data_IF_824252226208
#
_entry.id   IF_824252226208
#
_cell.length_a   1.000
_cell.length_b   1.000
_cell.length_c   1.000
_cell.angle_alpha   90.00
_cell.angle_beta   90.00
_cell.angle_gamma   90.00
#
_symmetry.space_group_name_H-M   'P 1'
#
loop_
_entity.id
_entity.type
_entity.pdbx_description
1 polymer ?
#
# COMPACT_ATOMS: atom_id res chain seq x y z
N UNK A 1 46.83 -61.12 -23.47
CA UNK A 1 45.07 -61.26 -23.53
C UNK A 1 43.94 -60.08 -23.74
N UNK A 2 44.36 -59.46 -25.17
CA UNK A 2 43.40 -59.74 -25.85
C UNK A 2 41.86 -59.36 -26.03
N UNK A 3 41.71 -58.42 -26.61
CA UNK A 3 40.26 -58.58 -27.66
C UNK A 3 40.44 -59.53 -28.03
N UNK A 4 38.76 -60.09 -29.20
CA UNK A 4 37.28 -59.03 -30.07
C UNK A 4 36.49 -59.91 -29.48
N UNK A 5 35.77 -59.48 -30.06
CA UNK A 5 34.24 -59.82 -31.26
C UNK A 5 33.29 -59.22 -31.06
N UNK A 6 32.68 -58.31 -32.09
CA UNK A 6 32.19 -57.99 -33.47
C UNK A 6 31.04 -59.31 -33.68
N UNK A 7 29.90 -58.25 -34.12
CA UNK A 7 29.35 -59.29 -35.36
C UNK A 7 28.24 -57.62 -35.27
N UNK A 8 27.41 -57.04 -36.35
CA UNK A 8 27.57 -57.48 -38.01
C UNK A 8 26.97 -56.31 -39.22
N UNK A 9 28.05 -56.76 -40.18
CA UNK A 9 27.45 -55.64 -41.46
C UNK A 9 26.14 -56.32 -42.19
N UNK A 10 26.35 -55.62 -43.48
CA UNK A 10 26.52 -53.85 -44.21
C UNK A 10 25.15 -54.07 -45.34
N UNK A 11 25.52 -52.83 -46.23
CA UNK A 11 25.28 -52.97 -47.40
C UNK A 11 25.66 -51.73 -48.08
N UNK A 12 27.12 -52.63 -49.09
CA UNK A 12 27.75 -51.95 -50.15
C UNK A 12 27.19 -52.10 -51.62
N UNK A 13 27.35 -50.69 -52.30
CA UNK A 13 27.45 -50.82 -53.78
C UNK A 13 27.88 -49.61 -54.56
N UNK A 14 29.20 -50.04 -55.21
CA UNK A 14 30.01 -49.78 -56.02
C UNK A 14 29.15 -49.27 -57.50
N UNK A 15 30.38 -48.00 -57.93
CA UNK A 15 29.86 -48.11 -59.89
C UNK A 15 30.87 -47.22 -59.97
N UNK A 16 31.89 -47.89 -61.03
CA UNK A 16 33.08 -47.21 -61.61
C UNK A 16 32.69 -46.44 -63.08
N UNK A 17 33.48 -46.14 -63.66
CA UNK A 17 34.09 -45.73 -64.43
C UNK A 17 34.63 -44.41 -64.94
N UNK A 18 35.79 -44.76 -65.05
CA UNK A 18 37.11 -45.12 -66.29
C UNK A 18 37.36 -43.42 -67.47
N UNK A 19 38.97 -43.20 -67.29
CA UNK A 19 39.66 -42.44 -67.67
C UNK A 19 39.26 -42.08 -69.07
N UNK A 20 40.08 -40.48 -69.52
CA UNK A 20 40.21 -39.94 -71.01
C UNK A 20 41.48 -39.02 -70.85
N UNK A 21 42.41 -39.58 -71.08
CA UNK A 21 43.75 -37.85 -71.65
C UNK A 21 43.10 -37.39 -72.98
N UNK A 22 43.18 -36.45 -73.46
CA UNK A 22 43.85 -36.28 -74.81
C UNK A 22 45.18 -35.25 -74.73
N UNK A 23 46.15 -35.21 -75.71
CA UNK A 23 46.89 -34.33 -75.87
C UNK A 23 47.03 -33.70 -76.78
N UNK A 24 48.14 -32.77 -77.24
CA UNK A 24 48.42 -31.82 -78.22
C UNK A 24 47.47 -30.32 -78.27
N UNK A 25 47.56 -28.95 -78.56
CA UNK A 25 48.78 -28.57 -79.59
C UNK A 25 49.07 -26.67 -78.70
N UNK A 26 50.18 -26.44 -79.32
CA UNK A 26 50.70 -25.38 -79.33
C UNK A 26 49.53 -24.62 -80.33
N UNK A 27 49.48 -23.27 -79.81
CA UNK A 27 49.40 -22.40 -81.17
C UNK A 27 49.00 -20.72 -80.31
N UNK A 28 50.73 -20.52 -81.28
CA UNK A 28 50.74 -18.99 -81.24
C UNK A 28 49.77 -18.19 -81.56
N UNK A 29 49.64 -16.96 -80.58
CA UNK A 29 48.89 -15.89 -80.84
C UNK A 29 49.08 -14.69 -80.37
N UNK A 30 49.28 -13.66 -81.31
CA UNK A 30 49.70 -12.74 -81.13
C UNK A 30 48.49 -11.89 -80.50
N UNK A 31 48.47 -10.94 -79.61
CA UNK A 31 48.13 -10.27 -78.84
C UNK A 31 48.33 -9.29 -77.99
N UNK A 32 49.59 -8.00 -78.40
CA UNK A 32 49.81 -6.83 -77.93
C UNK A 32 47.98 -6.10 -77.74
N UNK A 33 47.92 -5.31 -77.07
CA UNK A 33 46.89 -4.11 -77.08
C UNK A 33 45.87 -3.75 -75.48
N UNK A 34 46.51 -3.15 -75.02
CA UNK A 34 45.72 -2.06 -74.26
C UNK A 34 44.42 -2.04 -73.15
N UNK A 35 45.22 -2.38 -72.15
CA UNK A 35 45.39 -1.54 -70.96
C UNK A 35 44.72 -0.50 -70.31
N UNK A 36 43.15 -0.27 -70.89
CA UNK A 36 42.21 0.84 -70.74
C UNK A 36 41.33 0.04 -70.08
N UNK A 37 40.70 -1.25 -69.46
CA UNK A 37 39.71 -1.45 -68.97
C UNK A 37 39.86 -2.25 -67.80
N UNK A 38 41.32 -2.22 -67.38
CA UNK A 38 41.61 -2.55 -66.03
C UNK A 38 41.12 -2.12 -64.72
N UNK A 39 41.19 -0.57 -64.88
CA UNK A 39 41.63 0.57 -63.96
C UNK A 39 39.74 0.98 -63.18
N UNK A 40 39.41 0.43 -63.97
CA UNK A 40 37.26 0.44 -63.21
C UNK A 40 36.92 -0.53 -62.71
N UNK A 41 37.69 -1.53 -62.73
CA UNK A 41 37.26 -3.01 -62.11
C UNK A 41 38.27 -2.92 -60.63
N UNK A 42 39.36 -2.74 -60.72
CA UNK A 42 40.33 -2.32 -59.43
C UNK A 42 39.71 -1.27 -58.60
N UNK A 43 39.18 -0.20 -59.34
CA UNK A 43 38.44 1.26 -58.32
C UNK A 43 37.24 0.39 -57.68
N UNK A 44 36.53 -0.03 -58.18
CA UNK A 44 35.29 -1.03 -57.50
C UNK A 44 35.69 -1.54 -56.46
N UNK A 45 37.02 -2.34 -56.95
CA UNK A 45 37.09 -3.51 -55.65
C UNK A 45 37.52 -2.68 -54.45
N UNK A 46 38.35 -1.74 -54.60
CA UNK A 46 38.70 -0.68 -53.59
C UNK A 46 38.23 -0.40 -52.93
N UNK A 47 37.18 0.44 -53.44
CA UNK A 47 35.50 0.93 -52.63
C UNK A 47 34.73 -0.31 -52.10
N UNK A 48 34.50 -1.37 -52.63
CA UNK A 48 34.05 -2.00 -51.96
C UNK A 48 34.35 -2.62 -50.55
N UNK A 49 35.70 -2.91 -50.37
CA UNK A 49 36.48 -3.45 -49.17
C UNK A 49 36.37 -2.22 -48.39
N UNK A 50 36.77 -0.53 -48.84
CA UNK A 50 36.85 0.37 -47.50
C UNK A 50 35.17 0.87 -47.42
N UNK A 51 34.02 0.37 -48.13
CA UNK A 51 32.48 0.29 -47.83
C UNK A 51 32.25 -0.79 -46.62
N UNK A 52 32.80 -2.19 -46.60
CA UNK A 52 32.81 -2.98 -45.77
C UNK A 52 33.45 -2.59 -44.13
N UNK A 53 34.57 -2.12 -44.29
CA UNK A 53 35.32 -2.00 -43.45
C UNK A 53 34.23 -0.41 -42.37
N UNK A 54 33.83 0.60 -43.27
CA UNK A 54 33.24 1.54 -42.79
C UNK A 54 32.05 0.79 -42.38
N UNK A 55 31.03 0.41 -42.61
CA UNK A 55 30.20 -0.74 -42.10
C UNK A 55 30.58 -1.55 -40.99
N UNK A 56 31.59 -2.01 -40.81
CA UNK A 56 31.96 -2.44 -39.87
C UNK A 56 32.30 -1.81 -38.50
N UNK A 57 32.73 -0.61 -38.89
CA UNK A 57 33.01 0.42 -37.70
C UNK A 57 31.94 0.83 -37.41
N UNK A 58 31.23 1.19 -38.02
CA UNK A 58 29.52 1.71 -37.67
C UNK A 58 28.80 0.92 -36.75
N UNK A 59 28.52 -0.42 -37.19
CA UNK A 59 28.02 -1.73 -36.34
C UNK A 59 28.77 -1.55 -34.57
N UNK A 60 30.30 -2.00 -35.06
CA UNK A 60 30.63 -2.07 -34.00
C UNK A 60 31.12 -0.49 -32.99
N UNK A 61 31.02 0.43 -33.38
CA UNK A 61 30.53 1.44 -32.50
C UNK A 61 29.18 1.50 -31.96
N UNK A 62 27.87 1.07 -32.31
CA UNK A 62 26.78 0.70 -31.94
C UNK A 62 26.57 -0.24 -31.19
N UNK A 63 26.98 -1.59 -31.41
CA UNK A 63 27.19 -2.27 -30.50
C UNK A 63 28.04 -2.34 -29.20
N UNK A 64 28.74 -1.67 -29.14
CA UNK A 64 29.83 -0.75 -28.43
C UNK A 64 28.86 0.44 -27.28
N UNK A 65 28.46 1.31 -27.89
CA UNK A 65 27.17 1.94 -27.46
C UNK A 65 25.87 1.55 -26.61
N UNK A 66 25.66 0.29 -27.42
CA UNK A 66 24.42 -0.45 -26.10
C UNK A 66 25.01 -1.16 -25.33
N UNK A 67 26.26 -1.85 -25.62
CA UNK A 67 26.39 -2.69 -23.87
C UNK A 67 26.80 -1.77 -22.80
N UNK A 68 27.31 -0.02 -23.27
CA UNK A 68 27.82 0.72 -22.54
C UNK A 68 26.79 1.46 -21.73
N UNK A 69 25.44 1.11 -22.46
CA UNK A 69 24.20 1.75 -21.93
C UNK A 69 23.72 1.05 -20.74
N UNK A 70 23.99 -0.02 -21.55
CA UNK A 70 23.37 -1.57 -20.24
C UNK A 70 24.41 -1.64 -19.26
N UNK A 71 25.32 -1.34 -18.83
CA UNK A 71 26.32 -0.74 -17.95
C UNK A 71 26.06 -0.24 -17.28
N UNK A 72 25.50 0.94 -17.74
CA UNK A 72 25.56 2.26 -16.93
C UNK A 72 24.04 2.14 -16.15
N UNK A 73 23.12 1.66 -17.01
CA UNK A 73 22.07 1.56 -16.30
C UNK A 73 21.60 0.53 -15.01
N UNK A 74 22.54 -0.80 -14.91
CA UNK A 74 22.71 -1.44 -14.02
C UNK A 74 23.27 -1.00 -12.63
N UNK A 75 24.40 0.38 -12.76
CA UNK A 75 25.18 0.60 -11.72
C UNK A 75 24.24 1.68 -11.22
N UNK A 76 23.83 2.41 -11.72
CA UNK A 76 22.51 3.21 -11.76
C UNK A 76 21.43 2.68 -10.62
N UNK A 77 20.51 1.45 -10.79
CA UNK A 77 19.97 0.71 -9.95
C UNK A 77 21.09 0.24 -8.58
N UNK A 78 22.11 -0.25 -9.06
CA UNK A 78 22.70 -0.78 -7.74
C UNK A 78 23.18 0.06 -6.89
N UNK A 79 23.48 1.68 -6.82
CA UNK A 79 23.44 2.54 -6.33
C UNK A 79 22.65 2.84 -5.51
N UNK A 80 21.16 3.07 -6.18
CA UNK A 80 20.04 3.33 -5.42
C UNK A 80 19.51 2.33 -4.53
N UNK A 81 19.83 1.28 -5.01
CA UNK A 81 19.40 -0.23 -4.13
C UNK A 81 20.42 0.18 -2.39
N UNK A 82 21.69 0.03 -2.85
CA UNK A 82 22.92 0.61 -1.62
C UNK A 82 22.26 1.66 -0.94
N UNK A 83 21.87 2.58 -1.31
CA UNK A 83 21.73 3.73 -1.02
C UNK A 83 20.35 4.04 -0.08
N UNK A 84 19.18 3.14 -0.22
CA UNK A 84 18.42 2.44 0.20
C UNK A 84 18.66 1.40 1.69
N UNK A 85 19.43 0.19 1.38
CA UNK A 85 19.67 -0.16 2.27
C UNK A 85 20.59 0.27 3.63
N UNK A 86 21.77 1.38 3.18
CA UNK A 86 22.26 2.51 4.16
C UNK A 86 21.19 2.93 4.40
N UNK A 87 20.18 3.54 4.38
CA UNK A 87 19.04 4.74 4.79
C UNK A 87 18.29 3.15 5.58
N UNK A 88 18.10 2.44 5.62
CA UNK A 88 17.11 1.48 6.33
C UNK A 88 18.00 0.49 7.79
N UNK A 89 20.05 0.84 7.84
CA UNK A 89 20.32 0.46 8.55
C UNK A 89 20.81 2.09 9.19
N UNK A 90 20.43 3.02 9.00
CA UNK A 90 20.55 4.28 9.67
C UNK A 90 19.80 4.49 10.30
N UNK A 91 18.25 4.30 9.74
CA UNK A 91 17.05 4.29 10.97
C UNK A 91 17.02 3.06 11.27
N UNK A 92 17.37 2.07 11.41
CA UNK A 92 17.43 0.98 12.43
C UNK A 92 18.58 1.79 13.73
N UNK A 93 19.47 2.35 13.33
CA UNK A 93 20.54 2.69 14.69
C UNK A 93 19.86 3.54 15.26
N UNK A 94 19.49 4.79 14.69
CA UNK A 94 18.11 5.93 15.14
C UNK A 94 17.44 5.40 16.24
N UNK A 95 16.81 3.85 15.97
CA UNK A 95 15.38 2.91 16.32
C UNK A 95 16.29 2.66 17.87
N UNK A 96 17.33 1.97 17.67
CA UNK A 96 17.87 1.29 18.74
C UNK A 96 18.51 1.95 19.76
N UNK A 97 19.22 3.59 19.14
CA UNK A 97 19.54 4.79 20.17
C UNK A 97 18.25 5.57 20.99
N UNK A 98 17.25 5.31 20.30
CA UNK A 98 15.75 5.84 20.88
C UNK A 98 15.28 4.81 21.95
N UNK A 99 15.42 4.07 21.74
CA UNK A 99 14.80 2.74 22.62
C UNK A 99 16.30 3.05 24.01
N UNK A 100 17.30 2.88 23.63
CA UNK A 100 18.44 2.80 24.62
C UNK A 100 18.17 3.86 26.00
N UNK A 101 17.76 5.60 25.11
CA UNK A 101 17.38 6.39 25.20
C UNK A 101 16.57 6.64 26.19
N UNK A 102 15.18 5.73 25.50
CA UNK A 102 13.95 5.90 26.32
C UNK A 102 14.00 4.89 28.15
N UNK A 103 14.55 4.05 27.94
CA UNK A 103 15.05 2.61 29.07
C UNK A 103 15.82 3.60 30.29
N UNK A 104 17.11 4.34 29.36
CA UNK A 104 18.08 5.24 30.55
C UNK A 104 16.87 6.10 31.34
N UNK A 105 15.92 7.08 31.13
CA UNK A 105 14.74 7.81 30.97
C UNK A 105 13.74 7.23 32.39
N UNK A 106 13.29 5.76 31.71
CA UNK A 106 12.37 5.28 32.69
C UNK A 106 12.75 4.95 33.56
N UNK A 107 14.08 4.17 33.73
CA UNK A 107 15.10 3.98 34.96
C UNK A 107 15.48 4.75 35.45
N UNK A 108 15.90 6.03 35.25
CA UNK A 108 16.01 7.27 36.29
C UNK A 108 14.31 8.10 36.82
N UNK A 109 13.12 7.86 36.08
CA UNK A 109 11.90 8.69 36.60
C UNK A 109 11.56 7.06 37.65
N UNK A 110 11.88 5.45 37.77
CA UNK A 110 11.63 4.86 38.25
C UNK A 110 12.72 4.72 39.84
N UNK A 111 13.84 5.52 39.69
CA UNK A 111 14.59 5.14 40.62
C UNK A 111 14.23 6.52 41.60
N UNK A 112 13.79 7.76 40.72
CA UNK A 112 13.61 8.84 41.73
C UNK A 112 11.94 8.71 41.87
N UNK A 113 11.04 7.91 41.39
CA UNK A 113 10.16 8.16 42.13
C UNK A 113 9.72 7.07 43.52
N UNK A 114 10.11 5.94 43.07
CA UNK A 114 10.13 4.39 43.82
C UNK A 114 10.56 4.84 44.61
N UNK A 115 12.55 5.25 44.80
CA UNK A 115 13.49 5.19 45.94
C UNK A 115 12.75 6.27 46.87
N UNK A 116 12.29 7.58 46.30
CA UNK A 116 11.46 8.75 47.17
C UNK A 116 10.28 8.37 48.69
N UNK A 117 9.48 7.35 47.40
CA UNK A 117 8.37 7.45 47.61
C UNK A 117 8.34 5.86 48.94
N UNK A 118 9.00 5.27 48.37
CA UNK A 118 9.12 4.18 49.23
C UNK A 118 9.93 4.87 50.64
N UNK A 119 10.71 5.11 50.66
CA UNK A 119 11.63 5.76 52.12
C UNK A 119 10.93 6.38 52.98
N UNK A 120 10.23 7.07 52.12
CA UNK A 120 8.86 8.09 52.47
C UNK A 120 7.87 7.44 53.65
N UNK A 121 7.25 6.40 52.64
CA UNK A 121 6.05 5.70 53.35
C UNK A 121 6.73 5.02 54.31
N UNK A 122 8.01 4.43 54.05
CA UNK A 122 8.41 3.57 55.27
C UNK A 122 9.06 4.30 56.29
N UNK A 123 9.17 5.54 56.57
CA UNK A 123 10.15 6.25 57.15
C UNK A 123 8.33 6.51 58.37
N UNK A 124 7.82 7.19 57.40
CA UNK A 124 6.14 7.41 58.21
C UNK A 124 5.58 6.93 58.70
N UNK A 125 5.47 5.11 58.47
CA UNK A 125 5.03 3.84 58.78
C UNK A 125 5.76 3.46 60.34
N UNK A 126 7.35 3.52 60.08
CA UNK A 126 8.32 3.87 61.85
C UNK A 126 7.29 4.63 62.51
N UNK A 127 7.85 5.85 62.04
CA UNK A 127 7.01 6.60 63.28
C UNK A 127 6.14 6.62 63.81
N UNK A 128 4.88 6.10 62.93
CA UNK A 128 3.67 6.20 63.37
C UNK A 128 3.77 4.98 64.24
N UNK A 129 4.50 3.62 64.14
CA UNK A 129 4.24 2.83 64.76
C UNK A 129 5.07 2.89 65.85
N UNK A 130 6.10 3.70 66.07
CA UNK A 130 6.63 4.28 66.77
C UNK A 130 6.19 5.01 68.31
N UNK A 131 5.08 6.13 67.32
CA UNK A 131 4.22 6.68 68.44
C UNK A 131 3.46 6.35 68.98
N UNK A 132 2.35 4.88 68.19
CA UNK A 132 1.23 4.22 68.79
C UNK A 132 2.23 3.05 70.13
N UNK A 133 3.63 2.61 69.79
CA UNK A 133 3.63 1.65 70.76
C UNK A 133 4.33 2.99 72.04
N UNK A 134 4.95 3.63 71.96
CA UNK A 134 5.17 4.29 73.17
C UNK A 134 4.17 5.08 73.86
N UNK A 135 3.07 5.36 73.03
CA UNK A 135 1.57 5.50 74.02
C UNK A 135 1.18 4.65 74.41
N UNK A 136 0.90 3.29 73.93
CA UNK A 136 0.55 2.06 74.60
C UNK A 136 1.56 1.31 75.98
N UNK A 137 2.81 1.79 75.72
CA UNK A 137 4.07 1.47 76.58
C UNK A 137 3.74 2.34 77.99
N UNK A 138 3.56 3.39 77.66
CA UNK A 138 3.31 4.42 78.51
C UNK A 138 2.36 4.42 79.58
N UNK A 139 1.11 3.92 78.61
CA UNK A 139 -0.36 3.57 79.21
C UNK A 139 -0.36 2.42 79.99
N UNK A 140 0.69 1.58 79.67
CA UNK A 140 0.69 0.00 80.54
C UNK A 140 1.42 -0.01 81.92
N UNK A 141 2.58 1.08 81.63
CA UNK A 141 3.50 1.54 82.90
C UNK A 141 2.79 1.81 84.08
N UNK A 142 1.84 2.54 83.69
CA UNK A 142 0.96 3.54 85.26
C UNK A 142 0.30 2.73 86.06
N UNK A 143 -0.60 1.46 85.22
CA UNK A 143 -1.63 0.64 86.02
C UNK A 143 -1.42 -0.96 86.23
N UNK A 144 -0.02 -1.61 86.64
CA UNK A 144 0.35 -2.98 87.09
C UNK A 144 -0.74 -3.49 87.73
N UNK A 145 -1.08 -2.77 88.67
CA UNK A 145 -1.83 -2.82 90.57
C UNK A 145 -3.40 -2.94 90.26
N UNK A 146 -4.18 -2.62 88.98
CA UNK A 146 -5.34 -3.11 88.83
C UNK A 146 -6.14 -3.92 88.11
N UNK A 147 -5.20 -4.83 87.69
CA UNK A 147 -5.19 -5.04 85.78
C UNK A 147 -6.16 -6.29 85.77
N UNK A 148 -7.07 -6.96 86.64
CA UNK A 148 -7.89 -8.20 86.23
C UNK A 148 -9.65 -7.85 86.03
N UNK A 149 -9.96 -6.24 86.41
CA UNK A 149 -11.21 -6.68 86.72
C UNK A 149 -10.95 -5.31 84.84
N UNK A 150 -10.10 -4.21 84.51
CA UNK A 150 -10.12 -3.59 83.46
C UNK A 150 -9.56 -4.37 82.50
N UNK A 151 -9.27 -5.00 82.47
CA UNK A 151 -8.41 -6.19 81.47
C UNK A 151 -9.68 -6.86 80.37
N UNK A 152 -10.82 -6.58 80.76
CA UNK A 152 -12.12 -7.01 79.86
C UNK A 152 -12.77 -5.63 79.69
N UNK A 153 -12.39 -4.78 80.43
CA UNK A 153 -13.13 -3.12 78.92
C UNK A 153 -11.80 -2.90 78.40
N UNK A 154 -10.48 -3.17 78.97
CA UNK A 154 -9.44 -3.01 77.49
C UNK A 154 -9.74 -4.02 76.31
N UNK A 155 -10.04 -5.03 76.35
CA UNK A 155 -10.39 -6.14 75.52
C UNK A 155 -11.66 -5.94 74.55
N UNK A 156 -12.32 -5.24 75.23
CA UNK A 156 -13.62 -4.70 74.54
C UNK A 156 -13.18 -4.26 73.29
N UNK A 157 -12.56 -2.82 72.92
CA UNK A 157 -12.30 -2.26 72.38
C UNK A 157 -11.74 -2.85 70.77
N UNK A 158 -10.91 -3.91 71.43
CA UNK A 158 -10.01 -4.90 70.70
C UNK A 158 -11.23 -5.37 69.58
N UNK A 159 -11.97 -6.20 70.47
CA UNK A 159 -12.96 -7.01 69.87
C UNK A 159 -13.77 -5.96 68.82
N UNK A 160 -14.59 -5.45 69.29
CA UNK A 160 -15.03 -4.43 68.66
C UNK A 160 -14.36 -3.67 67.37
N UNK A 161 -13.25 -3.54 67.64
CA UNK A 161 -12.68 -3.13 66.21
C UNK A 161 -12.27 -3.96 65.36
N UNK A 162 -11.89 -5.20 65.87
CA UNK A 162 -11.62 -7.00 64.83
C UNK A 162 -13.27 -7.11 64.51
N UNK A 163 -14.20 -7.12 65.12
CA UNK A 163 -15.75 -6.98 64.71
C UNK A 163 -15.71 -6.01 63.64
N UNK A 164 -15.56 -5.00 63.77
CA UNK A 164 -15.35 -3.96 62.69
C UNK A 164 -14.72 -4.37 61.44
N UNK A 165 -13.07 -4.64 61.94
CA UNK A 165 -12.26 -4.90 60.38
C UNK A 165 -13.42 -6.12 59.74
N UNK A 166 -13.54 -7.19 60.35
CA UNK A 166 -14.01 -8.61 59.79
C UNK A 166 -15.45 -7.64 59.15
N UNK A 167 -16.31 -6.88 59.54
CA UNK A 167 -17.39 -6.45 58.52
C UNK A 167 -16.88 -5.54 57.04
N UNK A 168 -15.99 -4.30 57.52
CA UNK A 168 -15.00 -4.39 56.45
C UNK A 168 -14.04 -5.12 55.56
N UNK A 169 -13.74 -6.09 55.96
CA UNK A 169 -13.65 -7.25 54.99
C UNK A 169 -14.68 -7.64 54.52
N UNK A 170 -15.75 -8.22 54.88
CA UNK A 170 -17.00 -8.66 54.08
C UNK A 170 -17.60 -7.99 53.39
N UNK A 171 -17.51 -6.89 53.37
CA UNK A 171 -18.08 -5.77 53.01
C UNK A 171 -17.17 -5.22 51.10
N UNK A 172 -16.13 -5.94 51.51
CA UNK A 172 -14.46 -5.19 50.62
C UNK A 172 -14.97 -6.29 49.86
N UNK A 173 -15.23 -8.14 50.46
CA UNK A 173 -15.59 -8.60 49.20
C UNK A 173 -16.64 -8.63 48.37
N UNK A 174 -17.86 -8.01 49.01
CA UNK A 174 -18.89 -8.11 48.21
C UNK A 174 -18.70 -6.94 47.16
N UNK A 175 -18.01 -6.10 47.55
CA UNK A 175 -17.96 -4.93 46.70
C UNK A 175 -16.74 -5.44 45.45
N UNK A 176 -16.11 -6.29 45.80
CA UNK A 176 -14.60 -6.95 44.89
C UNK A 176 -15.98 -7.96 43.93
N UNK A 177 -16.74 -8.28 44.33
CA UNK A 177 -17.45 -9.27 43.59
C UNK A 177 -18.23 -8.75 42.74
N UNK A 178 -18.96 -7.88 43.20
CA UNK A 178 -20.00 -6.46 42.10
C UNK A 178 -18.88 -6.38 41.24
N UNK A 179 -18.04 -5.41 41.59
CA UNK A 179 -16.96 -4.69 40.27
C UNK A 179 -16.35 -6.24 39.48
N UNK A 180 -16.15 -7.18 39.84
CA UNK A 180 -16.18 -8.41 38.73
C UNK A 180 -16.84 -9.12 38.40
N UNK A 181 -18.15 -8.74 38.91
CA UNK A 181 -19.35 -9.17 37.88
C UNK A 181 -19.55 -7.65 36.78
N UNK A 182 -19.94 -6.88 37.57
CA UNK A 182 -19.78 -5.60 36.30
C UNK A 182 -18.74 -5.36 35.23
N UNK A 183 -17.53 -6.09 35.51
CA UNK A 183 -16.58 -5.91 34.67
C UNK A 183 -16.74 -7.21 33.41
N UNK A 184 -17.05 -8.34 33.80
CA UNK A 184 -17.19 -9.32 33.37
C UNK A 184 -18.77 -9.11 32.40
N UNK A 185 -19.93 -8.17 32.52
CA UNK A 185 -20.76 -7.47 31.89
C UNK A 185 -20.76 -6.57 30.83
N UNK A 186 -19.62 -6.01 31.44
CA UNK A 186 -18.71 -4.88 30.18
C UNK A 186 -17.88 -6.16 29.15
N UNK A 187 -17.72 -6.38 29.53
CA UNK A 187 -16.37 -7.73 28.63
C UNK A 187 -17.50 -7.92 27.76
N UNK A 188 -18.30 -8.68 28.28
CA UNK A 188 -19.86 -9.64 27.06
C UNK A 188 -19.84 -8.71 26.37
N UNK A 189 -20.73 -7.69 26.67
CA UNK A 189 -21.18 -6.16 25.96
C UNK A 189 -20.47 -5.84 24.57
N UNK A 190 -19.01 -5.62 25.26
CA UNK A 190 -17.66 -5.24 24.40
C UNK A 190 -17.36 -6.85 23.29
N UNK A 191 -17.86 -7.61 23.49
CA UNK A 191 -16.87 -8.80 22.62
C UNK A 191 -18.75 -8.97 22.24
N UNK A 192 -19.64 -8.79 22.38
CA UNK A 192 -21.05 -8.60 21.24
C UNK A 192 -21.04 -7.44 20.57
N UNK A 193 -20.67 -6.65 20.62
CA UNK A 193 -20.36 -5.40 20.00
C UNK A 193 -19.39 -5.41 19.00
N UNK A 194 -18.16 -6.33 19.45
CA UNK A 194 -16.94 -6.60 18.40
C UNK A 194 -17.24 -7.66 17.21
N UNK A 195 -18.62 -8.67 17.73
CA UNK A 195 -19.29 -9.07 16.83
C UNK A 195 -19.67 -8.83 15.80
N UNK A 196 -20.33 -7.61 16.48
CA UNK A 196 -21.61 -7.40 15.81
C UNK A 196 -21.19 -6.10 14.13
N UNK A 197 -20.20 -5.36 14.75
CA UNK A 197 -19.33 -4.63 14.11
C UNK A 197 -18.34 -5.66 13.15
N UNK A 198 -17.83 -6.55 13.43
CA UNK A 198 -17.24 -7.77 12.70
C UNK A 198 -18.30 -7.98 11.52
N UNK A 199 -19.67 -8.33 11.50
CA UNK A 199 -20.17 -8.47 11.04
C UNK A 199 -21.00 -7.82 9.94
N UNK A 200 -21.46 -6.76 10.08
CA UNK A 200 -21.57 -5.27 9.81
C UNK A 200 -20.48 -5.14 8.83
N UNK A 201 -19.68 -4.95 8.99
CA UNK A 201 -18.43 -4.38 8.44
C UNK A 201 -18.24 -5.73 6.94
N UNK A 202 -18.22 -6.86 7.34
CA UNK A 202 -18.92 -7.98 6.28
C UNK A 202 -19.96 -7.69 5.66
N UNK A 203 -20.66 -7.62 5.92
CA UNK A 203 -22.00 -7.16 4.94
C UNK A 203 -21.86 -5.77 4.04
N UNK A 204 -21.01 -4.84 4.69
CA UNK A 204 -20.90 -3.68 4.29
C UNK A 204 -19.60 -3.72 2.42
N UNK A 205 -18.62 -4.87 3.27
CA UNK A 205 -17.87 -5.18 2.33
C UNK A 205 -18.25 -5.86 1.05
N UNK A 206 -19.24 -6.63 1.27
CA UNK A 206 -19.80 -7.85 0.54
C UNK A 206 -21.11 -6.76 -0.46
N UNK A 207 -21.55 -6.10 -0.03
CA UNK A 207 -22.74 -5.01 -0.37
C UNK A 207 -22.03 -4.21 -1.26
N UNK A 208 -20.70 -3.54 -0.73
CA UNK A 208 -19.85 -2.82 -1.94
C UNK A 208 -19.15 -3.22 -3.01
N UNK A 209 -18.95 -5.24 -3.09
CA UNK A 209 -18.75 -5.81 -4.04
C UNK A 209 -20.00 -5.70 -5.41
N UNK A 210 -20.89 -5.97 -4.61
CA UNK A 210 -22.07 -5.84 -5.73
C UNK A 210 -22.18 -4.38 -6.61
N UNK A 211 -22.55 -4.63 -8.08
CA UNK A 211 -22.55 -3.53 -9.34
C UNK A 211 -23.67 -2.39 -8.72
N UNK A 212 -25.10 -3.24 -8.52
CA UNK A 212 -25.58 -2.38 -8.15
C UNK A 212 -26.19 -1.59 -6.93
N UNK A 213 -25.81 -2.14 -6.01
CA UNK A 213 -25.69 -1.75 -4.66
C UNK A 213 -24.61 -0.66 -4.44
N UNK A 214 -23.74 -0.53 -5.09
CA UNK A 214 -22.52 0.13 -5.59
C UNK A 214 -23.03 1.12 -6.62
N UNK A 215 -23.58 1.58 -7.24
CA UNK A 215 -24.30 2.58 -8.39
C UNK A 215 -25.45 3.08 -7.69
N UNK A 216 -25.82 2.94 -6.56
CA UNK A 216 -27.19 3.46 -5.25
C UNK A 216 -26.35 4.17 -4.43
N UNK A 217 -25.06 3.99 -4.00
CA UNK A 217 -24.18 4.11 -2.71
C UNK A 217 -23.53 5.61 -4.13
N UNK A 218 -22.84 5.40 -5.01
CA UNK A 218 -22.48 6.31 -5.79
C UNK A 218 -23.49 7.64 -5.61
N UNK A 219 -24.54 7.84 -6.10
CA UNK A 219 -26.24 7.94 -6.55
C UNK A 219 -26.02 8.89 -5.06
N UNK A 220 -26.41 8.42 -4.49
CA UNK A 220 -26.34 9.23 -2.70
C UNK A 220 -25.25 10.04 -2.01
N UNK A 221 -23.77 9.48 -2.72
CA UNK A 221 -22.86 10.34 -2.08
C UNK A 221 -22.65 11.97 -3.55
N UNK A 222 -22.81 11.62 -4.38
CA UNK A 222 -23.17 12.75 -5.49
C UNK A 222 -24.19 13.83 -4.68
N UNK A 223 -25.10 13.12 -3.99
CA UNK A 223 -26.29 13.39 -3.84
C UNK A 223 -25.93 14.81 -2.52
N UNK A 224 -25.34 14.11 -1.77
CA UNK A 224 -24.96 14.64 -0.64
C UNK A 224 -23.77 15.61 -0.41
N UNK A 225 -22.77 15.53 -1.50
CA UNK A 225 -21.55 16.40 -1.91
C UNK A 225 -22.12 17.62 -2.48
N UNK A 226 -23.18 17.80 -3.30
CA UNK A 226 -23.89 18.52 -4.21
C UNK A 226 -24.88 19.38 -2.66
N UNK A 227 -25.42 18.66 -1.96
CA UNK A 227 -26.72 19.18 -0.96
C UNK A 227 -25.17 19.74 0.11
N UNK A 228 -23.99 19.55 0.56
CA UNK A 228 -23.55 20.33 1.01
C UNK A 228 -22.44 21.63 0.41
N UNK A 229 -22.48 21.99 -0.75
CA UNK A 229 -21.96 22.42 -1.41
C UNK A 229 -23.19 23.75 -1.28
N UNK A 230 -24.22 23.35 -1.11
CA UNK A 230 -25.29 24.24 -1.00
C UNK A 230 -26.40 24.49 -2.07
N UNK A 231 -26.20 22.95 -2.91
CA UNK A 231 -27.42 23.27 -4.20
C UNK A 231 -28.73 22.58 -3.67
N UNK A 232 -29.72 23.05 -4.14
CA UNK A 232 -31.36 23.00 -3.23
C UNK A 232 -31.50 22.03 -4.88
N UNK A 233 -32.03 20.75 -4.24
CA UNK A 233 -32.73 19.56 -4.88
C UNK A 233 -33.56 20.81 -5.70
N UNK A 234 -33.87 20.02 -6.84
CA UNK A 234 -35.33 20.88 -7.91
C UNK A 234 -34.68 21.78 -8.60
N UNK A 235 -33.83 23.19 -7.85
CA UNK A 235 -33.30 24.27 -8.53
C UNK A 235 -32.01 24.51 -9.19
N UNK A 236 -30.83 23.22 -8.98
CA UNK A 236 -29.44 23.37 -9.07
C UNK A 236 -29.47 22.27 -9.97
N UNK A 237 -29.95 20.56 -9.60
CA UNK A 237 -29.99 19.69 -10.28
C UNK A 237 -31.48 18.81 -10.24
N UNK A 238 -31.10 17.59 -11.27
CA UNK A 238 -32.53 16.89 -11.17
C UNK A 238 -31.26 15.20 -11.13
N UNK A 239 -32.17 14.07 -10.54
CA UNK A 239 -31.96 12.75 -10.32
C UNK A 239 -32.67 12.25 -11.50
N UNK A 240 -32.01 11.36 -12.04
CA UNK A 240 -32.44 10.21 -12.94
C UNK A 240 -33.49 10.88 -14.34
N UNK A 241 -33.22 12.18 -14.82
CA UNK A 241 -33.67 12.52 -15.80
C UNK A 241 -33.33 11.61 -17.30
N UNK A 242 -34.92 11.32 -17.86
CA UNK A 242 -35.41 10.47 -18.92
C UNK A 242 -34.56 10.80 -20.65
N UNK A 243 -33.95 10.18 -21.25
CA UNK A 243 -33.11 10.40 -22.31
C UNK A 243 -33.46 9.32 -22.95
N UNK A 244 -33.95 9.38 -24.26
CA UNK A 244 -34.13 8.32 -25.40
C UNK A 244 -32.34 7.83 -25.64
N UNK A 245 -31.27 8.55 -25.51
CA UNK A 245 -29.78 7.79 -26.12
C UNK A 245 -28.91 7.87 -24.43
N UNK A 246 -29.81 8.02 -23.28
CA UNK A 246 -29.02 7.29 -22.12
C UNK A 246 -29.67 8.07 -20.91
N UNK A 247 -29.33 7.28 -19.89
CA UNK A 247 -29.71 8.15 -18.30
C UNK A 247 -28.40 8.74 -17.53
N UNK A 248 -28.42 9.90 -17.58
CA UNK A 248 -27.29 10.12 -16.61
C UNK A 248 -27.77 10.24 -15.35
N UNK A 249 -26.99 10.06 -14.06
CA UNK A 249 -27.60 9.41 -13.05
C UNK A 249 -27.69 11.20 -12.18
N UNK A 250 -27.02 12.14 -12.93
CA UNK A 250 -27.55 13.38 -12.21
C UNK A 250 -27.15 14.45 -13.31
N UNK A 251 -28.33 15.82 -13.41
CA UNK A 251 -27.63 16.98 -13.83
C UNK A 251 -28.03 18.21 -13.51
N UNK A 252 -26.68 18.88 -13.97
CA UNK A 252 -26.75 19.94 -12.79
C UNK A 252 -27.07 21.23 -13.72
N UNK A 253 -28.35 22.01 -12.87
CA UNK A 253 -28.19 23.49 -13.88
C UNK A 253 -27.51 24.45 -13.59
N UNK A 254 -26.87 25.07 -14.59
CA UNK A 254 -25.42 26.20 -14.70
C UNK A 254 -26.48 27.64 -14.47
N UNK A 255 -26.12 28.57 -13.91
CA UNK A 255 -26.74 29.80 -14.51
C UNK A 255 -26.47 30.35 -16.05
N UNK A 256 -27.43 30.81 -16.23
CA UNK A 256 -27.92 31.23 -18.48
C UNK A 256 -28.38 30.03 -18.85
N UNK A 257 -28.70 29.19 -18.19
CA UNK A 257 -29.27 27.91 -18.45
C UNK A 257 -28.66 26.79 -18.99
N UNK A 258 -27.46 26.80 -19.26
CA UNK A 258 -26.58 25.45 -18.99
C UNK A 258 -26.93 24.29 -18.90
N UNK A 259 -27.32 23.03 -18.88
CA UNK A 259 -27.27 21.48 -18.37
C UNK A 259 -26.02 20.86 -18.34
N UNK A 260 -25.41 20.38 -17.14
CA UNK A 260 -24.36 19.54 -17.20
C UNK A 260 -24.52 17.87 -16.76
N UNK A 261 -24.25 17.26 -17.57
CA UNK A 261 -24.59 15.56 -17.12
C UNK A 261 -23.66 15.37 -16.30
N UNK A 262 -23.48 14.63 -15.04
CA UNK A 262 -22.84 13.82 -13.86
C UNK A 262 -23.26 12.48 -13.97
N UNK A 263 -22.46 11.91 -14.33
CA UNK A 263 -22.47 9.79 -14.47
C UNK A 263 -21.17 9.87 -13.19
N UNK A 264 -22.01 8.84 -11.96
CA UNK A 264 -21.25 8.76 -11.27
C UNK A 264 -20.55 7.07 -11.15
N UNK A 265 -20.33 6.77 -11.84
CA UNK A 265 -19.79 4.62 -12.17
C UNK A 265 -18.31 4.77 -12.24
N UNK A 266 -17.34 5.03 -11.12
CA UNK A 266 -15.98 4.49 -10.92
C UNK A 266 -16.27 2.53 -11.32
N UNK A 267 -15.54 2.30 -11.99
CA UNK A 267 -15.09 0.70 -11.75
C UNK A 267 -14.20 0.44 -10.91
N UNK A 268 -14.47 -0.61 -9.98
CA UNK A 268 -14.03 -0.49 -8.92
C UNK A 268 -13.42 -2.14 -8.17
N UNK A 269 -14.21 -2.70 -9.28
CA UNK A 269 -13.30 -4.48 -8.81
C UNK A 269 -12.52 -4.46 -8.64
N UNK A 270 -11.57 -4.06 -9.94
CA UNK A 270 -10.31 -4.57 -9.77
C UNK A 270 -9.55 -3.69 -8.25
N UNK A 271 -9.78 -2.36 -8.08
CA UNK A 271 -9.26 -2.08 -6.89
C UNK A 271 -9.67 -2.55 -5.63
N UNK A 272 -11.27 -3.34 -5.60
CA UNK A 272 -11.32 -4.40 -4.33
C UNK A 272 -10.66 -5.61 -4.39
N UNK A 273 -10.35 -6.16 -5.37
CA UNK A 273 -9.19 -7.02 -5.59
C UNK A 273 -8.09 -7.32 -5.50
N UNK A 274 -7.45 -5.41 -5.91
CA UNK A 274 -5.84 -5.64 -5.05
C UNK A 274 -6.42 -5.41 -3.47
N UNK A 275 -7.01 -4.89 -3.01
CA UNK A 275 -6.93 -4.80 -1.80
C UNK A 275 -6.96 -6.53 -0.69
N UNK A 276 -7.23 -6.85 -1.19
CA UNK A 276 -7.66 -8.51 -0.80
C UNK A 276 -6.31 -9.48 -1.27
N UNK A 277 -5.37 -8.85 -2.31
CA UNK A 277 -4.17 -9.48 -2.32
C UNK A 277 -2.91 -9.26 -1.59
N UNK A 278 -2.49 -10.42 -0.74
CA UNK A 278 -1.37 -9.92 -0.16
C UNK A 278 0.35 -10.31 -0.71
N UNK A 279 -0.01 -10.71 -2.14
CA UNK A 279 1.28 -10.63 -2.88
C UNK A 279 1.85 -9.25 -3.76
N UNK A 280 3.03 -8.89 -3.65
CA UNK A 280 2.78 -7.61 -3.92
C UNK A 280 3.14 -7.34 -5.78
N UNK A 281 3.74 -8.19 -6.21
CA UNK A 281 3.45 -8.90 -7.89
C UNK A 281 1.99 -8.48 -8.20
N UNK A 282 0.83 -9.54 -7.71
CA UNK A 282 -0.57 -9.84 -7.67
C UNK A 282 -1.42 -8.19 -7.57
N UNK A 283 -0.74 -7.46 -6.55
CA UNK A 283 -1.31 -6.54 -6.49
C UNK A 283 -1.01 -5.44 -7.63
N UNK A 284 0.20 -5.11 -7.94
CA UNK A 284 0.35 -4.40 -9.26
C UNK A 284 -0.64 -4.55 -10.52
N UNK A 285 -0.60 -5.85 -10.63
CA UNK A 285 -1.36 -5.98 -11.59
C UNK A 285 -2.82 -5.88 -11.94
N UNK A 286 -3.80 -6.42 -10.72
CA UNK A 286 -4.52 -5.52 -10.38
C UNK A 286 -4.44 -4.27 -10.61
N UNK A 287 -3.90 -3.34 -10.02
CA UNK A 287 -3.77 -1.96 -10.00
C UNK A 287 -3.59 -1.23 -11.64
N UNK A 288 -2.81 -1.86 -12.28
CA UNK A 288 -2.67 -1.58 -13.90
C UNK A 288 -4.26 -1.97 -14.28
N UNK A 289 -4.85 -2.96 -13.94
CA UNK A 289 -6.29 -3.25 -14.79
C UNK A 289 -6.87 -2.41 -13.88
N UNK A 290 -7.24 -1.58 -12.98
CA UNK A 290 -7.99 -0.75 -12.43
C UNK A 290 -7.68 0.57 -13.03
N UNK A 291 -6.68 0.96 -12.92
CA UNK A 291 -5.97 2.15 -14.13
C UNK A 291 -6.50 2.34 -15.66
N UNK A 292 -6.61 1.28 -16.32
CA UNK A 292 -7.05 0.65 -17.75
C UNK A 292 -8.95 0.37 -17.46
N UNK A 293 -8.99 -0.15 -16.91
CA UNK A 293 -10.88 0.28 -16.35
C UNK A 293 -11.18 1.85 -16.22
N UNK A 294 -10.94 2.40 -15.55
CA UNK A 294 -11.22 3.71 -15.50
C UNK A 294 -10.84 4.50 -16.39
N UNK A 295 -9.34 4.56 -17.37
CA UNK A 295 -9.75 4.90 -18.61
C UNK A 295 -10.10 4.73 -19.48
N UNK A 296 -10.92 2.86 -19.86
CA UNK A 296 -11.76 2.63 -20.88
C UNK A 296 -12.94 3.52 -20.34
N UNK A 297 -13.84 3.98 -19.08
CA UNK A 297 -14.70 4.23 -18.38
C UNK A 297 -14.82 5.83 -19.00
N UNK A 298 -13.68 6.80 -18.69
CA UNK A 298 -13.96 7.98 -19.22
C UNK A 298 -14.12 8.00 -20.52
N UNK A 299 -13.32 7.07 -21.71
CA UNK A 299 -13.31 6.83 -23.54
C UNK A 299 -14.86 6.90 -23.85
N UNK A 300 -15.38 5.43 -23.05
CA UNK A 300 -16.78 5.49 -23.22
C UNK A 300 -17.80 6.41 -23.04
N UNK A 301 -17.57 7.43 -21.82
CA UNK A 301 -18.55 8.44 -21.41
C UNK A 301 -18.78 9.74 -22.17
N UNK A 302 -17.00 9.95 -22.70
CA UNK A 302 -16.87 10.48 -24.04
C UNK A 302 -16.92 9.92 -25.10
N UNK A 303 -17.17 8.88 -25.32
CA UNK A 303 -18.00 8.99 -26.71
C UNK A 303 -19.83 8.76 -26.62
N UNK A 304 -20.46 8.63 -25.32
CA UNK A 304 -21.63 8.62 -25.30
C UNK A 304 -22.03 10.84 -25.16
N UNK A 305 -22.52 10.75 -26.52
CA UNK A 305 -22.63 12.02 -26.44
C UNK A 305 -24.16 13.08 -26.00
N UNK A 306 -23.95 12.78 -24.24
CA UNK A 306 -25.14 12.90 -23.43
C UNK A 306 -25.59 14.87 -23.82
N UNK A 307 -24.61 15.48 -24.09
CA UNK A 307 -24.42 16.76 -24.31
C UNK A 307 -25.64 16.75 -25.71
N UNK A 308 -25.48 16.13 -26.16
CA UNK A 308 -26.47 15.88 -27.91
C UNK A 308 -27.87 16.12 -27.44
N UNK A 309 -28.01 16.05 -26.30
CA UNK A 309 -29.75 15.73 -25.99
C UNK A 309 -29.90 16.88 -25.57
N UNK A 310 -29.19 17.88 -25.33
CA UNK A 310 -29.71 19.17 -24.29
C UNK A 310 -29.46 20.16 -25.28
N UNK A 311 -30.31 20.83 -25.30
CA UNK A 311 -30.18 22.39 -25.93
C UNK A 311 -28.88 23.84 -25.73
N UNK A 312 -28.73 23.46 -24.62
CA UNK A 312 -27.41 24.65 -24.31
C UNK A 312 -26.62 23.86 -23.40
N UNK A 313 -26.21 22.85 -23.57
CA UNK A 313 -24.80 22.03 -22.41
C UNK A 313 -24.01 22.40 -22.59
N UNK A 314 -22.53 22.86 -22.15
CA UNK A 314 -21.14 22.71 -22.31
C UNK A 314 -20.99 20.99 -23.57
N UNK A 315 -19.74 21.03 -24.26
CA UNK A 315 -19.50 19.77 -24.32
C UNK A 315 -18.59 19.31 -23.62
N UNK A 316 -18.99 18.93 -22.31
CA UNK A 316 -18.25 18.25 -21.21
C UNK A 316 -19.41 17.44 -20.49
N UNK A 317 -18.79 16.36 -19.96
CA UNK A 317 -19.36 15.63 -19.27
C UNK A 317 -18.48 15.03 -17.81
N UNK A 318 -19.08 15.05 -16.64
CA UNK A 318 -18.21 15.04 -15.87
C UNK A 318 -18.22 13.43 -15.07
N UNK A 319 -17.57 13.12 -14.14
CA UNK A 319 -17.31 11.83 -13.93
C UNK A 319 -17.07 11.53 -12.99
N UNK A 320 -17.87 11.61 -11.40
CA UNK A 320 -17.94 11.34 -9.96
C UNK A 320 -16.86 10.10 -9.79
N UNK A 321 -15.99 10.67 -9.17
CA UNK A 321 -15.44 9.03 -8.33
C UNK A 321 -15.37 9.39 -6.93
N UNK A 322 -16.32 8.37 -6.15
CA UNK A 322 -16.69 8.91 -4.95
C UNK A 322 -15.53 8.90 -3.88
N UNK A 323 -14.64 8.20 -3.42
CA UNK A 323 -13.13 8.33 -2.83
C UNK A 323 -11.73 8.48 -3.62
N UNK A 324 -11.26 9.68 -3.47
CA UNK A 324 -9.80 9.68 -3.75
C UNK A 324 -9.36 8.29 -3.62
N UNK A 325 -8.96 7.76 -3.13
CA UNK A 325 -7.87 6.63 -2.83
C UNK A 325 -8.25 5.58 -4.03
N UNK A 326 -9.36 5.79 -5.00
CA UNK A 326 -9.67 4.96 -5.82
C UNK A 326 -9.68 6.06 -7.34
N UNK A 327 -8.67 6.62 -6.81
CA UNK A 327 -8.80 7.39 -8.34
C UNK A 327 -6.62 7.43 -8.25
N UNK A 328 -6.35 6.14 -9.45
CA UNK A 328 -5.55 5.79 -9.91
C UNK A 328 -4.11 6.91 -9.60
N UNK A 329 -3.08 6.99 -9.38
CA UNK A 329 -2.23 7.64 -8.53
C UNK A 329 -1.76 8.33 -10.17
N UNK A 330 -1.71 8.00 -11.27
CA UNK A 330 -1.14 8.04 -12.54
C UNK A 330 -2.11 9.08 -12.67
N UNK A 331 -3.40 9.16 -12.74
CA UNK A 331 -4.38 10.04 -13.23
C UNK A 331 -5.21 11.31 -12.12
N UNK A 332 -3.84 10.96 -10.93
CA UNK A 332 -4.24 12.45 -9.99
C UNK A 332 -3.04 12.94 -9.89
N UNK A 333 -2.40 13.38 -11.31
CA UNK A 333 -1.42 14.65 -11.74
C UNK A 333 -2.53 15.30 -13.27
N UNK A 334 -4.01 14.74 -13.49
CA UNK A 334 -4.63 16.01 -14.18
C UNK A 334 -5.15 16.58 -13.22
N UNK A 335 -4.78 17.64 -12.79
CA UNK A 335 -5.52 18.63 -11.59
C UNK A 335 -6.57 19.16 -12.17
N UNK A 336 -7.46 18.50 -11.48
CA UNK A 336 -8.64 19.02 -11.86
C UNK A 336 -8.55 20.59 -11.73
N UNK A 337 -9.15 20.92 -12.84
CA UNK A 337 -8.89 22.51 -13.57
C UNK A 337 -10.15 23.20 -12.81
N UNK A 338 -10.51 23.31 -11.73
CA UNK A 338 -11.19 24.00 -11.07
C UNK A 338 -11.01 25.61 -11.14
N UNK A 339 -10.30 25.94 -11.55
CA UNK A 339 -9.92 27.50 -12.44
C UNK A 339 -10.74 27.82 -13.24
N UNK A 340 -12.01 28.77 -13.10
CA UNK A 340 -12.41 29.69 -14.22
C UNK A 340 -11.08 30.50 -14.24
N UNK A 341 -11.03 30.67 -15.78
CA UNK A 341 -10.93 32.60 -16.22
C UNK A 341 -12.32 32.82 -16.96
N UNK A 342 -13.11 33.26 -16.55
CA UNK A 342 -14.59 33.59 -17.46
C UNK A 342 -14.08 35.08 -17.76
N UNK A 343 -13.83 34.73 -18.98
CA UNK A 343 -13.31 36.13 -19.75
C UNK A 343 -13.29 35.96 -21.44
N UNK A 344 -14.05 35.59 -22.45
CA UNK A 344 -14.12 36.59 -23.00
C UNK A 344 -13.49 36.70 -24.46
N UNK A 345 -13.84 36.09 -25.53
CA UNK A 345 -13.91 36.72 -26.52
C UNK A 345 -12.96 36.12 -27.78
N UNK A 346 -13.74 36.15 -29.54
CA UNK A 346 -13.11 35.81 -30.13
C UNK A 346 -13.21 34.12 -31.06
#
# INVERSE_FOLDING_TARGET
MAMPSALMEPHNRVSRYRVHMPRVSLCLGNQSAHSSTWRSSFERSFYMEMLYLLIAFVIGGVVGGVIMSLRKSGDEALRIELAKLQSEKEAQADKEAWLEKAEEKLREAFDSLAGKSLRHNAEAFLKQAQTQMTGVLNEVRGDWKTQKSEMQNLISPVRENLDKLDGHVRSLEEKREGAYRALGQQLKELMDMQHKLQTTTVTLSQALKSSSVRGQWGEIQLRRVVELAGMERYVAFEEQVSGDSGRPDMVVYLPGGGELPVDAKTPMTAYLEAAEVGDDAAYKDYMRAHAQAVRGRVRELGQKAYWSQFEKSPEVVVMFVPVEAVLPRRLRKIRVCWNMPCKARC
#
